data_IF_616522384719
#
_entry.id   IF_616522384719
#
_cell.length_a   1.000
_cell.length_b   1.000
_cell.length_c   1.000
_cell.angle_alpha   90.00
_cell.angle_beta   90.00
_cell.angle_gamma   90.00
#
_symmetry.space_group_name_H-M   'P 1'
#
loop_
_entity.id
_entity.type
_entity.pdbx_description
1 polymer ?
#
# COMPACT_ATOMS: atom_id res chain seq x y z
N UNK A 1 -19.26 -21.42 -9.89
CA UNK A 1 -20.55 -20.02 -8.82
C UNK A 1 -19.16 -18.84 -8.99
N UNK A 2 -20.00 -18.01 -9.64
CA UNK A 2 -19.29 -16.55 -9.28
C UNK A 2 -18.82 -16.34 -7.69
N UNK A 3 -17.41 -16.15 -7.70
CA UNK A 3 -16.79 -15.79 -6.12
C UNK A 3 -17.20 -14.28 -5.83
N UNK A 4 -18.43 -13.97 -5.60
CA UNK A 4 -18.83 -12.62 -4.70
C UNK A 4 -17.78 -11.85 -4.04
N UNK A 5 -17.29 -10.90 -4.15
CA UNK A 5 -16.26 -10.37 -3.89
C UNK A 5 -16.65 -9.03 -2.61
N UNK A 6 -16.01 -8.85 -0.79
CA UNK A 6 -16.41 -7.62 -1.06
C UNK A 6 -15.28 -7.03 0.28
N UNK A 7 -14.74 -5.83 0.79
CA UNK A 7 -14.11 -5.60 1.75
C UNK A 7 -15.09 -5.46 3.11
N UNK A 8 -14.66 -6.11 4.48
CA UNK A 8 -14.76 -5.46 5.40
C UNK A 8 -14.41 -4.29 6.01
N UNK A 9 -14.99 -3.69 6.37
CA UNK A 9 -14.75 -2.71 7.48
C UNK A 9 -14.64 -2.91 9.33
N UNK A 10 -13.54 -3.20 9.18
CA UNK A 10 -13.61 -4.34 11.04
C UNK A 10 -13.62 -3.27 12.00
N UNK A 11 -13.90 -2.22 11.86
CA UNK A 11 -13.92 -0.87 12.79
C UNK A 11 -15.89 -1.06 13.33
N UNK A 12 -16.59 -1.22 12.32
CA UNK A 12 -17.80 -0.78 11.64
C UNK A 12 -18.50 -1.60 11.64
N UNK A 13 -17.95 -2.86 11.44
CA UNK A 13 -18.35 -4.14 10.55
C UNK A 13 -19.27 -3.63 9.40
N UNK A 14 -19.02 -3.33 8.28
CA UNK A 14 -19.60 -2.50 7.65
C UNK A 14 -19.03 -3.23 6.19
N UNK A 15 -20.07 -3.98 5.59
CA UNK A 15 -19.58 -4.87 4.73
C UNK A 15 -19.54 -4.54 3.15
N UNK A 16 -18.95 -3.89 2.47
CA UNK A 16 -18.93 -3.42 1.05
C UNK A 16 -18.61 -4.14 -0.39
N UNK A 17 -19.38 -4.61 -1.00
CA UNK A 17 -19.68 -5.34 -2.20
C UNK A 17 -18.48 -5.02 -3.49
N UNK A 18 -17.35 -5.84 -3.28
CA UNK A 18 -16.66 -5.41 -4.91
C UNK A 18 -16.85 -6.06 -6.14
N UNK A 19 -17.34 -6.19 -7.08
CA UNK A 19 -17.89 -7.04 -8.38
C UNK A 19 -16.54 -7.42 -9.18
N UNK A 20 -16.42 -9.07 -8.85
CA UNK A 20 -15.59 -9.51 -9.38
C UNK A 20 -15.78 -9.52 -11.30
N UNK A 21 -14.51 -9.37 -12.25
CA UNK A 21 -14.06 -9.65 -13.16
C UNK A 21 -14.04 -11.18 -13.31
N UNK A 22 -15.11 -11.53 -14.02
CA UNK A 22 -14.80 -12.92 -14.81
C UNK A 22 -13.51 -13.07 -15.78
N UNK A 23 -12.92 -13.86 -15.41
CA UNK A 23 -11.46 -14.40 -16.30
C UNK A 23 -12.25 -14.52 -17.36
N UNK A 24 -12.04 -13.73 -18.35
CA UNK A 24 -12.16 -13.81 -20.38
C UNK A 24 -10.85 -14.70 -20.59
N UNK A 25 -12.02 -15.50 -21.53
CA UNK A 25 -10.61 -16.80 -22.39
C UNK A 25 -9.84 -15.81 -23.49
N UNK A 26 -10.68 -15.24 -24.25
CA UNK A 26 -10.17 -14.18 -24.91
C UNK A 26 -9.86 -12.88 -24.55
N UNK A 27 -9.11 -11.95 -25.05
CA UNK A 27 -8.53 -10.66 -24.84
C UNK A 27 -9.50 -9.84 -25.04
N UNK A 28 -10.36 -8.92 -24.22
CA UNK A 28 -11.57 -7.85 -24.22
C UNK A 28 -11.07 -6.51 -25.32
N UNK A 29 -12.27 -6.97 -26.16
CA UNK A 29 -11.88 -5.31 -27.29
C UNK A 29 -12.18 -4.36 -26.35
N UNK A 30 -11.16 -3.21 -26.73
CA UNK A 30 -11.13 -1.83 -26.25
C UNK A 30 -12.48 -1.38 -25.91
N UNK A 31 -13.16 -0.83 -26.25
CA UNK A 31 -14.68 -0.85 -25.87
C UNK A 31 -15.36 -1.58 -24.71
N UNK A 32 -14.90 -2.88 -24.60
CA UNK A 32 -15.80 -3.57 -23.17
C UNK A 32 -14.99 -3.45 -22.64
N UNK A 33 -13.92 -3.21 -22.21
CA UNK A 33 -12.81 -3.12 -20.92
C UNK A 33 -13.73 -1.67 -20.43
N UNK A 34 -14.09 -0.74 -21.00
CA UNK A 34 -14.15 0.95 -21.18
C UNK A 34 -16.14 0.74 -20.51
N UNK A 35 -16.90 -0.53 -20.80
CA UNK A 35 -17.89 -0.67 -20.46
C UNK A 35 -18.01 -1.52 -18.90
N UNK A 36 -16.89 -2.35 -18.71
CA UNK A 36 -16.67 -3.39 -17.60
C UNK A 36 -16.17 -2.28 -16.88
N UNK A 37 -15.72 -1.50 -16.56
CA UNK A 37 -15.02 -0.31 -15.31
C UNK A 37 -15.92 1.00 -15.48
N UNK A 38 -17.05 1.20 -15.99
CA UNK A 38 -18.37 2.02 -15.85
C UNK A 38 -19.79 1.14 -14.94
N UNK A 39 -19.29 0.27 -15.40
CA UNK A 39 -21.03 -1.05 -14.37
C UNK A 39 -20.17 -1.17 -13.26
N UNK A 40 -18.63 -0.93 -13.39
CA UNK A 40 -18.25 -1.06 -11.66
C UNK A 40 -18.52 0.24 -10.67
N UNK A 41 -19.32 -0.11 -9.20
CA UNK A 41 -19.59 1.05 -8.55
C UNK A 41 -18.03 1.35 -8.19
N UNK A 42 -17.97 2.42 -8.95
CA UNK A 42 -16.53 3.52 -8.21
C UNK A 42 -17.03 4.05 -6.97
N UNK A 43 -16.42 3.67 -5.85
CA UNK A 43 -16.73 4.06 -4.11
C UNK A 43 -16.81 5.75 -4.43
N UNK A 44 -17.41 6.14 -4.35
CA UNK A 44 -17.51 7.42 -4.05
C UNK A 44 -16.28 7.96 -2.75
N UNK A 45 -15.69 9.27 -3.00
CA UNK A 45 -14.63 9.25 -1.83
C UNK A 45 -14.91 9.03 -0.08
N UNK A 46 -16.08 9.59 -0.14
CA UNK A 46 -17.05 9.75 0.65
C UNK A 46 -17.74 8.16 1.43
N UNK A 47 -17.42 6.88 0.66
CA UNK A 47 -17.79 5.79 1.09
C UNK A 47 -16.66 4.59 1.69
N UNK A 48 -15.20 5.83 1.26
CA UNK A 48 -14.06 4.90 1.81
C UNK A 48 -13.82 5.71 3.01
N UNK A 49 -12.57 4.72 3.50
CA UNK A 49 -12.35 5.49 5.17
C UNK A 49 -11.46 6.43 5.49
N UNK A 50 -11.60 6.83 6.06
CA UNK A 50 -10.61 8.45 6.01
C UNK A 50 -9.32 8.40 5.40
N UNK A 51 -8.98 9.43 4.39
CA UNK A 51 -7.63 8.82 3.78
C UNK A 51 -6.47 9.45 5.16
N UNK A 52 -5.82 8.91 5.76
CA UNK A 52 -4.63 9.15 6.43
C UNK A 52 -3.19 8.60 5.59
N UNK A 53 -2.93 10.40 5.38
CA UNK A 53 -1.52 10.75 4.76
C UNK A 53 -0.75 10.03 6.07
N UNK A 54 0.05 9.33 5.56
CA UNK A 54 1.25 8.63 6.60
C UNK A 54 2.35 8.86 5.57
N UNK A 55 3.85 8.95 6.29
CA UNK A 55 4.72 9.41 5.79
C UNK A 55 5.65 8.25 5.25
N UNK A 56 5.54 7.95 4.28
CA UNK A 56 6.65 7.27 3.44
C UNK A 56 8.13 6.91 4.02
N UNK A 57 8.68 7.66 3.84
CA UNK A 57 9.74 8.30 3.82
C UNK A 57 10.65 7.73 5.29
N UNK A 58 9.54 7.76 6.12
CA UNK A 58 10.18 7.40 8.01
C UNK A 58 10.69 6.00 7.44
N UNK A 59 9.49 5.49 7.39
CA UNK A 59 9.21 3.69 6.70
C UNK A 59 10.43 3.40 6.16
N UNK A 60 11.45 4.29 5.04
CA UNK A 60 12.37 4.01 4.30
C UNK A 60 13.63 4.40 4.82
N UNK A 61 13.64 5.76 5.74
CA UNK A 61 15.15 5.95 6.06
C UNK A 61 15.34 4.35 7.45
N UNK A 62 14.45 4.28 8.11
CA UNK A 62 14.12 3.01 9.26
C UNK A 62 14.82 1.62 8.58
N UNK A 63 13.88 1.44 7.40
CA UNK A 63 14.12 0.22 6.51
C UNK A 63 15.59 0.06 6.25
N UNK A 64 16.26 1.23 5.65
CA UNK A 64 17.60 1.70 5.37
C UNK A 64 18.60 1.59 6.47
N UNK A 65 18.37 1.93 7.48
CA UNK A 65 19.06 1.98 8.75
C UNK A 65 19.18 0.10 9.15
N UNK A 66 18.10 0.10 9.02
CA UNK A 66 18.17 -1.71 9.21
C UNK A 66 18.48 -3.00 8.45
N UNK A 67 19.03 -2.27 7.27
CA UNK A 67 19.60 -2.53 5.75
C UNK A 67 21.20 -2.52 6.26
N UNK A 68 21.79 -1.32 6.71
CA UNK A 68 23.42 -0.66 6.61
C UNK A 68 23.61 -0.97 7.84
N UNK A 69 24.19 -2.02 8.47
CA UNK A 69 25.16 -2.13 9.05
C UNK A 69 26.06 -0.90 8.88
N UNK A 70 26.35 0.04 8.52
CA UNK A 70 26.93 1.44 8.28
C UNK A 70 26.60 2.47 8.64
N UNK A 71 27.24 3.84 8.98
CA UNK A 71 26.70 4.87 9.69
C UNK A 71 26.36 5.75 8.82
N UNK A 72 26.06 5.68 8.09
CA UNK A 72 25.74 6.76 6.69
C UNK A 72 24.16 6.29 5.70
N UNK A 73 23.49 6.88 5.88
CA UNK A 73 21.92 6.68 5.68
C UNK A 73 22.00 7.13 4.17
N UNK A 74 22.06 6.94 3.06
CA UNK A 74 22.26 7.33 1.92
C UNK A 74 20.79 6.95 0.89
N UNK A 75 20.10 7.77 0.00
CA UNK A 75 19.05 7.73 -0.56
C UNK A 75 18.98 5.92 -1.92
N UNK A 76 19.78 5.28 -1.67
CA UNK A 76 19.93 4.19 -1.97
C UNK A 76 19.45 2.99 -1.41
N UNK A 77 18.57 2.51 -2.02
CA UNK A 77 18.15 1.44 -1.63
C UNK A 77 17.39 0.95 -0.52
N UNK A 78 15.60 0.70 -0.41
CA UNK A 78 14.97 0.45 0.57
C UNK A 78 14.17 -1.00 0.09
N UNK A 79 14.18 -2.22 0.42
CA UNK A 79 13.82 -2.99 0.06
C UNK A 79 12.04 -3.28 0.34
N UNK A 80 10.82 -3.55 -0.48
CA UNK A 80 9.46 -3.52 0.45
C UNK A 80 9.52 -3.88 1.69
N UNK A 81 10.04 -5.55 1.57
CA UNK A 81 10.61 -6.00 3.07
C UNK A 81 10.98 -5.02 3.69
N UNK A 82 12.14 -4.61 3.87
CA UNK A 82 12.50 -3.88 5.05
C UNK A 82 11.88 -2.67 5.21
N UNK A 83 11.39 -2.12 4.32
CA UNK A 83 10.21 -0.87 4.61
C UNK A 83 8.84 -1.86 5.42
N UNK A 84 8.49 -2.44 5.25
CA UNK A 84 7.74 -2.96 5.98
C UNK A 84 7.97 -3.65 7.63
N UNK A 85 9.04 -4.23 7.62
CA UNK A 85 9.70 -4.73 8.86
C UNK A 85 10.02 -3.12 9.59
N UNK A 86 10.00 -2.12 9.40
CA UNK A 86 10.69 -1.48 9.58
C UNK A 86 8.91 -0.53 10.29
N UNK A 87 7.94 -0.37 9.37
CA UNK A 87 6.60 -0.20 9.81
C UNK A 87 6.20 -1.08 11.18
N UNK A 88 6.55 -2.68 10.97
CA UNK A 88 6.70 -3.44 12.54
C UNK A 88 6.75 -2.91 13.56
N UNK A 89 8.48 -2.15 13.37
CA UNK A 89 9.26 -2.16 14.45
C UNK A 89 8.80 -0.30 14.86
N UNK A 90 9.02 0.35 13.94
CA UNK A 90 8.98 1.83 14.14
C UNK A 90 8.08 2.63 13.93
N UNK A 91 6.88 2.06 13.86
CA UNK A 91 5.55 2.58 12.72
C UNK A 91 6.01 3.63 12.38
N UNK A 92 4.61 4.33 11.80
CA UNK A 92 4.91 5.76 10.72
C UNK A 92 4.04 7.00 11.25
N UNK A 93 4.30 8.01 11.31
CA UNK A 93 3.60 9.60 11.72
C UNK A 93 2.94 9.55 10.61
N UNK A 94 2.00 10.56 10.53
CA UNK A 94 1.67 11.79 9.74
C UNK A 94 2.12 12.23 8.68
N UNK A 95 2.29 12.87 7.99
CA UNK A 95 2.84 13.66 7.09
C UNK A 95 2.74 15.29 7.94
N UNK A 96 2.11 15.68 8.22
CA UNK A 96 1.65 16.61 8.71
C UNK A 96 2.42 16.74 10.03
N UNK A 97 3.52 15.75 10.78
CA UNK A 97 4.57 15.73 11.62
C UNK A 97 5.63 16.05 11.15
N UNK A 98 6.01 15.08 9.95
CA UNK A 98 7.48 15.23 9.46
C UNK A 98 6.93 15.58 7.99
N UNK A 99 6.56 16.45 7.22
CA UNK A 99 6.32 16.10 6.06
C UNK A 99 7.64 16.31 4.89
N UNK A 100 7.06 15.51 3.86
CA UNK A 100 8.21 15.56 3.01
C UNK A 100 8.96 16.35 2.18
N UNK A 101 9.97 16.14 2.38
CA UNK A 101 11.50 17.32 1.78
C UNK A 101 12.58 16.72 1.66
N UNK A 102 12.90 16.13 0.12
CA UNK A 102 13.81 16.06 -0.63
C UNK A 102 15.11 16.54 0.43
N UNK A 103 15.40 17.29 1.02
CA UNK A 103 16.63 17.77 1.71
C UNK A 103 16.67 16.66 2.74
N UNK A 104 15.87 16.11 3.56
CA UNK A 104 15.71 15.59 4.61
C UNK A 104 15.53 14.16 4.87
N UNK A 105 15.34 13.36 3.45
CA UNK A 105 15.20 11.81 3.15
C UNK A 105 16.40 11.04 3.69
N UNK A 106 17.32 11.08 4.05
CA UNK A 106 18.59 11.02 4.94
C UNK A 106 18.85 11.53 6.00
N UNK A 107 18.22 12.27 6.89
CA UNK A 107 17.73 12.72 8.25
C UNK A 107 17.13 11.94 8.69
N UNK A 108 17.36 11.81 10.00
CA UNK A 108 16.88 10.86 11.05
C UNK A 108 15.43 11.81 11.40
N UNK A 109 14.73 11.51 11.44
CA UNK A 109 13.03 12.20 11.54
C UNK A 109 13.32 12.68 13.54
N UNK A 110 12.32 13.71 13.53
CA UNK A 110 12.11 14.08 14.94
C UNK A 110 11.85 12.94 15.97
N UNK A 111 12.33 13.69 17.05
CA UNK A 111 11.85 12.38 18.14
C UNK A 111 10.13 12.34 18.40
N UNK A 112 9.23 13.21 18.26
CA UNK A 112 8.23 13.55 17.67
C UNK A 112 7.91 12.49 16.65
N UNK A 113 8.60 12.45 15.87
CA UNK A 113 7.86 11.92 14.70
C UNK A 113 7.94 10.49 15.06
N UNK A 114 8.95 9.60 15.91
CA UNK A 114 8.84 8.82 16.38
C UNK A 114 7.62 8.49 17.45
N UNK A 115 7.58 9.20 18.16
CA UNK A 115 6.08 9.02 19.02
C UNK A 115 4.92 9.03 18.77
N UNK A 116 5.01 9.87 17.82
CA UNK A 116 3.91 9.93 17.23
C UNK A 116 3.54 8.77 16.12
N UNK A 117 4.29 7.98 15.49
CA UNK A 117 4.54 7.27 14.83
C UNK A 117 3.96 5.76 15.91
N UNK A 118 3.80 5.74 16.48
CA UNK A 118 3.58 4.77 17.69
C UNK A 118 1.80 4.17 17.09
N UNK A 119 1.66 5.30 17.32
CA UNK A 119 -0.20 5.53 16.92
C UNK A 119 -0.52 4.74 15.52
N UNK A 120 -0.19 4.27 14.85
CA UNK A 120 0.00 3.87 13.47
C UNK A 120 0.81 2.81 12.82
N UNK A 121 0.55 1.94 14.32
CA UNK A 121 1.41 0.71 14.35
C UNK A 121 0.61 -0.70 13.16
N UNK A 122 1.19 -1.00 12.39
CA UNK A 122 1.27 -2.40 11.67
C UNK A 122 1.21 -3.62 12.78
N UNK A 123 0.41 -4.15 12.77
CA UNK A 123 0.29 -5.57 13.70
C UNK A 123 0.49 -6.84 12.97
N UNK A 124 0.30 -7.05 12.01
CA UNK A 124 1.15 -8.08 10.55
C UNK A 124 0.74 -7.63 9.40
N UNK A 125 2.04 -7.97 8.89
CA UNK A 125 1.92 -8.14 7.35
C UNK A 125 1.47 -9.29 6.47
N UNK A 126 1.22 -9.34 5.51
CA UNK A 126 1.00 -10.91 4.75
C UNK A 126 1.79 -10.66 3.87
N UNK A 127 3.20 -11.83 3.15
CA UNK A 127 3.11 -11.87 1.86
C UNK A 127 2.33 -12.58 0.82
N UNK A 128 2.20 -11.64 -0.18
CA UNK A 128 0.83 -12.18 -0.99
C UNK A 128 1.68 -12.93 -2.48
N UNK A 129 1.17 -14.54 -2.77
CA UNK A 129 1.92 -15.13 -3.83
C UNK A 129 1.95 -14.36 -4.96
N UNK A 130 2.95 -14.38 -6.29
CA UNK A 130 2.94 -14.09 -7.23
C UNK A 130 2.02 -14.83 -8.25
N UNK A 131 0.10 -14.46 -7.66
CA UNK A 131 -0.18 -15.68 -8.37
C UNK A 131 -1.60 -14.65 -8.51
N UNK A 132 -2.19 -14.50 -10.05
CA UNK A 132 -3.29 -13.64 -9.96
C UNK A 132 -4.44 -13.89 -9.58
N UNK A 133 -5.33 -15.34 -9.02
CA UNK A 133 -6.31 -15.58 -8.43
C UNK A 133 -5.59 -14.98 -6.85
N UNK A 134 -4.83 -15.72 -6.37
CA UNK A 134 -4.54 -14.94 -5.01
C UNK A 134 -4.63 -13.32 -4.93
N UNK A 135 -3.76 -12.81 -6.03
CA UNK A 135 -3.75 -10.82 -5.43
C UNK A 135 -5.03 -10.46 -6.03
N UNK A 136 -5.80 -10.84 -7.11
CA UNK A 136 -7.27 -10.74 -7.27
C UNK A 136 -8.14 -11.37 -5.81
N UNK A 137 -8.11 -12.13 -4.98
CA UNK A 137 -8.48 -12.46 -4.23
C UNK A 137 -8.15 -11.67 -2.58
N UNK A 138 -6.92 -11.19 -2.62
CA UNK A 138 -6.55 -10.31 -1.77
C UNK A 138 -7.20 -8.84 -1.31
N UNK A 139 -6.92 -8.35 -3.05
CA UNK A 139 -7.87 -7.29 -2.90
C UNK A 139 -9.31 -6.81 -3.15
N UNK A 140 -9.57 -8.18 -3.26
CA UNK A 140 -11.05 -8.34 -3.17
C UNK A 140 -11.82 -8.45 -1.74
N UNK A 141 -10.97 -9.08 -0.77
CA UNK A 141 -11.32 -9.04 0.73
C UNK A 141 -10.77 -7.81 0.99
N UNK A 142 -10.65 -6.40 0.82
CA UNK A 142 -10.07 -5.15 0.99
C UNK A 142 -8.56 -5.36 1.60
N UNK A 143 -7.84 -5.97 1.31
CA UNK A 143 -6.36 -5.77 1.51
C UNK A 143 -5.59 -5.58 0.28
N UNK A 144 -4.95 -3.98 0.08
CA UNK A 144 -4.18 -3.68 -0.37
C UNK A 144 -3.32 -4.22 -0.18
N UNK A 145 -2.51 -4.34 -0.99
CA UNK A 145 -0.82 -5.12 -1.27
C UNK A 145 -0.19 -3.94 -1.70
N UNK A 146 1.60 -4.13 -1.53
CA UNK A 146 2.82 -3.41 -2.02
C UNK A 146 3.54 -4.60 -3.16
N UNK A 147 3.73 -4.15 -4.05
CA UNK A 147 4.83 -4.85 -4.73
C UNK A 147 6.06 -4.13 -5.76
N UNK A 148 6.96 -4.96 -6.45
CA UNK A 148 7.92 -4.22 -6.90
C UNK A 148 7.71 -4.68 -8.56
N UNK A 149 7.70 -3.48 -9.45
CA UNK A 149 7.66 -3.91 -10.77
C UNK A 149 8.85 -3.01 -11.61
N UNK A 150 9.32 -3.63 -12.72
CA UNK A 150 10.67 -3.04 -13.80
C UNK A 150 9.94 -2.20 -14.88
N UNK A 151 10.46 -1.17 -14.70
CA UNK A 151 10.11 -0.26 -15.18
C UNK A 151 10.88 -0.28 -16.74
N UNK A 152 10.14 0.47 -17.92
CA UNK A 152 10.94 0.24 -19.48
C UNK A 152 10.38 1.80 -19.45
N UNK A 153 11.77 2.19 -20.36
CA UNK A 153 11.31 3.37 -20.98
C UNK A 153 9.59 4.15 -21.67
N UNK A 154 8.96 2.91 -22.09
CA UNK A 154 7.86 2.83 -22.61
C UNK A 154 7.17 3.48 -21.72
N UNK A 155 7.35 3.32 -20.39
CA UNK A 155 6.47 4.19 -18.96
C UNK A 155 6.52 5.59 -19.21
N UNK A 156 7.99 6.08 -19.50
CA UNK A 156 8.13 7.64 -19.61
C UNK A 156 7.35 8.54 -20.55
#
# INVERSE_FOLDING_TARGET
>A
MPVRTYLINRLTDAIYRLNGIEPSHRMPHKEDLRQSFSDHVLFSSDQLPPKVDLQPYMTTYNGRVKNTHLPIVTDYRCSITNAIEALEEFDTCLESIWPYDISRVNKCPSIQAFEKGLKHRIHQALHVKIDLNEMKSCLAQGFPFAFGLRLYTSFD
#
